data_IF_383384560143
#
_entry.id   IF_383384560143
#
_cell.length_a   1.000
_cell.length_b   1.000
_cell.length_c   1.000
_cell.angle_alpha   90.00
_cell.angle_beta   90.00
_cell.angle_gamma   90.00
#
_symmetry.space_group_name_H-M   'P 1'
#
loop_
_entity.id
_entity.type
_entity.pdbx_description
1 polymer ?
#
# COMPACT_ATOMS: atom_id res chain seq x y z
N UNK A 1 -6.51 13.60 5.62
CA UNK A 1 -5.53 13.21 5.32
C UNK A 1 -4.58 14.40 5.54
N UNK A 2 -3.26 14.13 6.26
CA UNK A 2 -1.82 14.94 6.43
C UNK A 2 -0.98 15.00 5.39
N UNK A 3 -0.08 15.40 4.91
CA UNK A 3 1.03 15.47 4.30
C UNK A 3 2.12 14.01 4.40
N UNK A 4 2.02 14.10 5.66
CA UNK A 4 2.20 12.42 5.71
C UNK A 4 1.93 11.17 5.34
N UNK A 5 1.14 11.34 5.77
CA UNK A 5 -0.47 9.93 5.51
C UNK A 5 0.22 10.06 3.88
N UNK A 6 0.05 11.46 3.10
CA UNK A 6 0.38 10.86 1.92
C UNK A 6 1.19 10.71 0.92
N UNK A 7 2.61 10.98 1.60
CA UNK A 7 3.78 11.05 1.68
C UNK A 7 4.11 9.58 1.35
N UNK A 8 3.59 8.46 2.55
CA UNK A 8 3.41 7.62 3.12
C UNK A 8 2.69 6.46 1.70
N UNK A 9 1.22 6.85 1.77
CA UNK A 9 1.29 6.59 1.02
C UNK A 9 1.27 6.31 -0.88
N UNK A 10 2.06 7.36 -1.14
CA UNK A 10 2.70 7.43 -2.04
C UNK A 10 3.74 6.83 -2.43
N UNK A 11 4.46 6.82 -1.47
CA UNK A 11 5.86 5.53 -1.49
C UNK A 11 5.00 4.08 -1.56
N UNK A 12 4.51 3.75 -0.55
CA UNK A 12 3.21 2.14 -0.69
C UNK A 12 3.08 2.02 -2.17
N UNK A 13 2.60 2.67 -2.54
CA UNK A 13 2.10 2.64 -4.21
C UNK A 13 3.31 2.59 -4.80
N UNK A 14 4.29 3.82 -4.85
CA UNK A 14 5.61 3.10 -5.74
C UNK A 14 6.28 1.87 -5.63
N UNK A 15 6.37 1.69 -4.40
CA UNK A 15 7.25 0.29 -4.18
C UNK A 15 6.34 -0.56 -4.42
N UNK A 16 5.24 -0.88 -4.20
CA UNK A 16 4.46 -1.75 -5.18
C UNK A 16 4.30 -2.22 -6.53
N UNK A 17 4.12 -1.23 -7.00
CA UNK A 17 4.58 -1.17 -8.28
C UNK A 17 5.94 -1.63 -8.95
N UNK A 18 6.85 -1.01 -8.07
CA UNK A 18 8.04 -1.25 -8.74
C UNK A 18 8.27 -3.37 -7.75
N UNK A 19 7.71 -3.69 -6.98
CA UNK A 19 7.77 -4.84 -6.79
C UNK A 19 6.66 -5.87 -7.58
N UNK A 20 5.83 -5.84 -7.85
CA UNK A 20 4.79 -6.25 -8.78
C UNK A 20 4.91 -5.86 -10.29
N UNK A 21 5.91 -5.06 -10.56
CA UNK A 21 5.80 -4.47 -12.01
C UNK A 21 4.55 -4.34 -12.68
N UNK A 22 3.90 -3.50 -12.09
CA UNK A 22 2.20 -2.92 -12.89
C UNK A 22 2.90 -1.62 -12.48
N UNK A 23 1.71 -0.71 -12.88
CA UNK A 23 1.57 0.47 -12.73
C UNK A 23 1.64 1.15 -11.58
N UNK A 24 1.88 2.08 -10.84
CA UNK A 24 1.62 2.98 -10.06
C UNK A 24 0.09 3.64 -9.52
N UNK A 25 -0.77 3.59 -10.90
CA UNK A 25 -1.89 3.84 -11.37
C UNK A 25 -2.90 2.78 -11.16
N UNK A 26 -3.06 1.90 -11.57
CA UNK A 26 -3.20 0.61 -11.47
C UNK A 26 -3.38 -0.12 -10.21
N UNK A 27 -2.50 0.11 -9.31
CA UNK A 27 -1.94 -0.29 -7.92
C UNK A 27 -2.24 0.49 -7.09
N UNK A 28 -2.83 1.91 -7.29
CA UNK A 28 -3.30 2.83 -6.79
C UNK A 28 -5.15 2.65 -6.69
N UNK A 29 -5.34 2.75 -7.61
CA UNK A 29 -7.13 1.96 -8.30
C UNK A 29 -6.85 0.44 -7.19
N UNK A 30 -6.13 -0.51 -7.71
CA UNK A 30 -6.34 -1.86 -6.30
C UNK A 30 -6.61 -1.29 -5.13
N UNK A 31 -5.37 -0.89 -4.34
CA UNK A 31 -5.69 -0.68 -2.88
C UNK A 31 -6.78 0.90 -2.39
N UNK A 32 -7.38 1.28 -3.72
CA UNK A 32 -8.63 2.28 -3.67
C UNK A 32 -9.67 1.47 -3.27
N UNK A 33 -10.00 0.30 -4.55
CA UNK A 33 -11.21 -0.31 -4.21
C UNK A 33 -11.58 -1.05 -3.88
N UNK A 34 -10.23 -2.01 -3.20
CA UNK A 34 -9.94 -2.63 -1.86
C UNK A 34 -10.35 -2.84 -0.66
N UNK A 35 -10.26 -1.03 -0.50
CA UNK A 35 -10.60 -0.43 0.68
C UNK A 35 -8.88 -0.70 1.78
N UNK A 36 -8.17 -1.05 0.91
CA UNK A 36 -6.87 -1.38 1.66
C UNK A 36 -6.08 0.19 1.92
N UNK A 37 -6.46 1.23 1.06
CA UNK A 37 -6.36 2.51 0.93
C UNK A 37 -6.82 2.67 2.51
N UNK A 38 -7.75 2.94 2.60
CA UNK A 38 -8.60 3.43 3.60
C UNK A 38 -9.08 2.66 4.88
N UNK A 39 -9.13 1.49 4.99
CA UNK A 39 -9.52 0.89 6.13
C UNK A 39 -7.90 0.17 6.71
N UNK A 40 -6.76 0.76 5.64
CA UNK A 40 -5.56 -0.08 6.55
C UNK A 40 -4.21 0.69 6.34
N UNK A 41 -4.05 1.46 5.02
CA UNK A 41 -3.08 2.11 5.29
C UNK A 41 -3.32 3.65 5.79
N UNK A 42 -4.16 4.13 5.51
CA UNK A 42 -4.27 5.56 6.30
C UNK A 42 -3.98 5.13 7.94
N UNK A 43 -5.39 4.29 8.25
CA UNK A 43 -5.40 4.04 9.93
C UNK A 43 -3.99 3.76 10.39
N UNK A 44 -3.61 2.98 9.65
CA UNK A 44 -2.13 2.09 9.82
C UNK A 44 -0.54 3.17 9.85
N UNK A 45 -1.44 4.14 9.79
CA UNK A 45 0.07 5.10 9.41
C UNK A 45 0.82 5.10 10.71
N UNK A 46 0.73 5.76 11.61
CA UNK A 46 1.20 5.96 13.03
C UNK A 46 2.20 4.24 13.20
N UNK A 47 1.87 3.36 12.92
CA UNK A 47 2.98 2.04 12.81
C UNK A 47 3.74 1.76 11.39
N UNK A 48 2.69 1.78 10.54
CA UNK A 48 3.63 1.49 9.31
C UNK A 48 4.33 1.92 8.93
N UNK A 49 4.80 3.45 9.29
CA UNK A 49 5.37 4.38 8.58
C UNK A 49 7.05 4.14 9.36
N UNK A 50 6.82 3.30 10.80
CA UNK A 50 8.07 2.91 11.77
C UNK A 50 8.53 1.65 10.91
N UNK A 51 8.34 0.79 10.19
CA UNK A 51 8.78 -0.17 9.45
C UNK A 51 9.74 -0.05 8.68
N UNK A 52 10.32 -0.98 7.98
CA UNK A 52 11.86 -0.49 6.87
C UNK A 52 10.47 -1.07 5.45
N UNK A 53 11.22 -0.38 4.65
CA UNK A 53 10.51 -0.73 2.98
C UNK A 53 10.20 -2.17 3.38
N UNK A 54 11.30 -3.04 2.91
CA UNK A 54 11.27 -4.38 2.72
C UNK A 54 9.91 -5.01 3.66
N UNK A 55 9.68 -5.18 4.61
CA UNK A 55 8.44 -5.51 5.27
C UNK A 55 7.28 -4.57 4.92
N UNK A 56 7.23 -3.34 4.87
CA UNK A 56 6.17 -2.98 4.65
C UNK A 56 5.84 -3.58 3.24
N UNK A 57 6.31 -3.76 1.90
CA UNK A 57 6.23 -4.27 1.11
C UNK A 57 5.69 -5.91 0.84
N UNK A 58 6.29 -6.81 1.39
CA UNK A 58 6.09 -7.85 1.51
C UNK A 58 4.29 -8.04 2.29
N UNK A 59 4.72 -7.23 3.73
CA UNK A 59 2.97 -7.30 4.57
C UNK A 59 2.03 -6.87 3.44
N UNK A 60 1.87 -5.98 2.31
CA UNK A 60 0.95 -4.91 1.97
C UNK A 60 0.74 -6.34 0.84
N UNK A 61 1.59 -6.91 -0.05
CA UNK A 61 1.43 -8.17 -1.30
C UNK A 61 0.90 -8.92 -0.78
N UNK A 62 1.42 -9.34 0.66
CA UNK A 62 0.40 -10.67 1.63
C UNK A 62 -0.69 -9.89 1.25
N UNK A 63 -1.32 -9.43 2.52
CA UNK A 63 -2.38 -8.69 2.51
C UNK A 63 -3.32 -8.54 1.27
N UNK A 64 -2.71 -7.79 -0.13
CA UNK A 64 -3.10 -8.06 -0.97
C UNK A 64 -3.91 -9.09 -1.92
N UNK A 65 -3.29 -10.23 -1.66
CA UNK A 65 -3.55 -11.58 -1.73
C UNK A 65 -4.73 -12.09 -1.17
N UNK A 66 -4.47 -12.00 0.30
CA UNK A 66 -5.43 -11.99 1.63
C UNK A 66 -6.87 -12.38 0.79
N UNK A 67 -6.57 -10.74 0.35
CA UNK A 67 -8.23 -9.65 0.35
C UNK A 67 -8.41 -10.04 -0.74
N UNK A 68 -8.06 -10.90 -2.22
CA UNK A 68 -8.28 -11.39 -2.93
C UNK A 68 -8.05 -10.07 -4.37
N UNK A 69 -7.33 -9.63 -3.88
CA UNK A 69 -7.23 -8.25 -4.83
C UNK A 69 -5.42 -8.32 -5.65
N UNK A 70 -4.93 -9.34 -5.47
CA UNK A 70 -3.91 -9.59 -6.40
C UNK A 70 -4.30 -11.04 -6.26
N UNK A 71 -4.43 -11.66 -8.09
CA UNK A 71 -4.96 -13.21 -8.51
C UNK A 71 -3.30 -13.61 -8.45
#
# INVERSE_FOLDING_TARGET
>A
MNFETLSFTTFCVGSLAEALEMSAGKIYELLRTSGILTDYLIPGYDVLHTFSKEYIVEDLIQYMKEKGVLA
#
